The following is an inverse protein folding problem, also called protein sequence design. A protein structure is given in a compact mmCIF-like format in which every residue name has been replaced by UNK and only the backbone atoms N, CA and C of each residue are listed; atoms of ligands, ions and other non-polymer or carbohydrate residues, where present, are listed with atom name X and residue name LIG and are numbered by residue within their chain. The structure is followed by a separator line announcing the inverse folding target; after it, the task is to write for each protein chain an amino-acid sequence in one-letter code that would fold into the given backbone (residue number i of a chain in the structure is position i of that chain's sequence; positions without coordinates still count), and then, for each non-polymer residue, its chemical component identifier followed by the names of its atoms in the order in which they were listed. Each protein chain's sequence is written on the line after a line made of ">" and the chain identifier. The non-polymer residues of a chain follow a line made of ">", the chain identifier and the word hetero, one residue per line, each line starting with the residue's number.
data_IF_742679836793
#
_entry.id   IF_742679836793
#
_cell.length_a   1.000
_cell.length_b   1.000
_cell.length_c   1.000
_cell.angle_alpha   90.00
_cell.angle_beta   90.00
_cell.angle_gamma   90.00
#
_symmetry.space_group_name_H-M   'P 1'
#
loop_
_entity.id
_entity.type
_entity.pdbx_description
1 polymer ?
#
# COMPACT_ATOMS: atom_id res chain seq x y z
N UNK A 1 -2.03 -24.35 -6.29
CA UNK A 1 -1.56 -23.72 -7.31
C UNK A 1 0.28 -23.99 -6.79
N UNK A 2 0.72 -24.86 -7.53
CA UNK A 2 2.65 -24.62 -6.82
C UNK A 2 3.38 -23.68 -7.30
N UNK A 3 3.64 -23.11 -6.19
CA UNK A 3 4.13 -21.87 -6.50
C UNK A 3 6.49 -22.22 -6.68
N UNK A 4 6.43 -23.95 -6.62
CA UNK A 4 7.36 -24.18 -6.76
C UNK A 4 8.27 -24.30 -8.46
N UNK A 5 7.27 -24.09 -9.16
CA UNK A 5 7.91 -23.99 -10.58
C UNK A 5 7.96 -22.01 -11.18
N UNK A 6 7.84 -21.44 -10.66
CA UNK A 6 7.87 -19.88 -10.89
C UNK A 6 8.92 -19.05 -10.71
N UNK A 7 9.22 -18.44 -11.81
CA UNK A 7 10.40 -17.42 -11.72
C UNK A 7 10.40 -16.86 -10.79
N UNK A 8 11.66 -16.16 -10.54
CA UNK A 8 11.89 -15.32 -9.07
C UNK A 8 10.83 -14.17 -9.73
N UNK A 9 11.32 -13.28 -10.60
CA UNK A 9 10.22 -12.38 -10.64
C UNK A 9 8.61 -12.43 -10.37
N UNK A 10 8.31 -13.29 -11.47
CA UNK A 10 7.20 -13.88 -10.80
C UNK A 10 6.12 -13.46 -9.35
N UNK A 11 7.19 -14.68 -8.31
CA UNK A 11 6.88 -14.29 -6.86
C UNK A 11 6.75 -12.78 -6.84
N UNK A 12 7.98 -12.33 -7.00
CA UNK A 12 8.26 -10.58 -6.70
C UNK A 12 7.14 -9.92 -7.43
N UNK A 13 6.50 -10.03 -8.41
CA UNK A 13 5.38 -9.16 -8.95
C UNK A 13 4.09 -10.06 -8.21
N UNK A 14 3.94 -11.14 -7.95
CA UNK A 14 2.61 -11.51 -6.93
C UNK A 14 2.48 -11.28 -5.85
N UNK A 15 3.80 -11.09 -4.87
CA UNK A 15 3.88 -10.14 -3.69
C UNK A 15 3.47 -8.83 -3.27
N UNK A 16 3.54 -7.70 -4.91
CA UNK A 16 3.63 -6.50 -5.06
C UNK A 16 1.97 -6.31 -5.20
N UNK A 17 1.57 -6.90 -6.40
CA UNK A 17 0.22 -6.90 -6.61
C UNK A 17 -0.56 -7.00 -5.55
N UNK A 18 -0.53 -8.34 -4.53
CA UNK A 18 -1.69 -8.77 -3.65
C UNK A 18 -1.39 -7.51 -2.60
N UNK A 19 -0.13 -6.93 -2.49
CA UNK A 19 0.59 -5.54 -1.65
C UNK A 19 -0.85 -4.79 -1.76
N UNK A 20 -0.22 -4.32 -3.44
CA UNK A 20 -1.15 -2.99 -3.91
C UNK A 20 -3.04 -3.45 -3.61
N UNK A 21 -3.44 -4.18 -4.14
CA UNK A 21 -4.74 -5.04 -3.84
C UNK A 21 -5.14 -5.26 -2.59
N UNK A 22 -4.69 -5.41 -1.43
CA UNK A 22 -4.92 -5.34 0.00
C UNK A 22 -5.15 -3.33 0.47
N UNK A 23 -4.05 -2.94 0.32
CA UNK A 23 -3.85 -1.46 0.50
C UNK A 23 -5.31 -0.91 -0.39
N UNK A 24 -5.70 -1.31 -1.69
CA UNK A 24 -6.62 -0.44 -2.58
C UNK A 24 -7.70 -0.74 -1.68
N UNK A 25 -8.13 -2.02 -1.52
CA UNK A 25 -9.35 -2.14 -0.44
C UNK A 25 -9.67 -2.03 0.25
N UNK A 26 -8.57 -1.44 1.61
CA UNK A 26 -8.48 -1.24 2.35
C UNK A 26 -8.89 0.44 2.81
N UNK A 27 -8.39 1.27 2.13
CA UNK A 27 -8.85 2.83 1.75
C UNK A 27 -10.24 2.99 0.93
N UNK A 28 -9.96 2.50 0.26
CA UNK A 28 -11.63 2.28 -0.97
C UNK A 28 -12.63 2.15 0.67
N UNK A 29 -12.75 0.64 1.17
CA UNK A 29 -13.51 0.88 2.43
C UNK A 29 -13.73 2.16 3.81
N UNK A 30 -12.33 2.58 3.46
CA UNK A 30 -12.37 3.77 4.43
C UNK A 30 -13.15 4.98 3.83
N UNK A 31 -12.72 5.28 2.45
CA UNK A 31 -13.78 5.85 1.66
C UNK A 31 -15.24 6.16 2.04
N UNK A 32 -15.79 4.81 1.50
CA UNK A 32 -17.36 4.37 1.70
C UNK A 32 -17.67 4.58 2.86
N UNK A 33 -17.07 4.05 4.33
CA UNK A 33 -17.22 4.72 5.22
C UNK A 33 -17.08 5.90 5.55
N UNK A 34 -16.68 6.70 5.06
CA UNK A 34 -16.59 8.26 5.40
C UNK A 34 -17.73 8.88 4.90
N UNK A 35 -18.14 8.38 3.32
CA UNK A 35 -18.97 8.85 2.67
C UNK A 35 -20.48 8.83 2.97
N UNK A 36 -20.43 7.45 4.11
CA UNK A 36 -21.88 6.58 4.44
C UNK A 36 -22.23 7.82 5.62
N UNK A 37 -21.60 8.04 6.28
CA UNK A 37 -21.39 8.63 7.54
C UNK A 37 -21.57 10.20 7.52
N UNK A 38 -21.18 10.58 6.25
CA UNK A 38 -21.85 11.71 5.68
C UNK A 38 -23.27 12.28 5.66
N UNK A 39 -23.57 11.13 4.73
CA UNK A 39 -25.02 11.06 4.20
C UNK A 39 -26.03 10.71 5.37
N UNK A 40 -25.66 9.99 6.34
CA UNK A 40 -26.32 10.18 7.77
C UNK A 40 -26.48 11.49 8.44
N UNK A 41 -25.28 12.47 8.54
CA UNK A 41 -25.22 13.47 8.98
C UNK A 41 -25.98 14.75 8.24
N UNK A 42 -26.24 14.43 6.77
CA UNK A 42 -26.82 15.62 6.21
C UNK A 42 -28.23 15.39 5.74
N UNK A 43 -28.62 14.09 5.90
CA UNK A 43 -30.25 13.70 5.39
C UNK A 43 -30.74 13.66 6.82
N UNK A 44 -30.29 13.57 8.02
CA UNK A 44 -30.82 13.10 9.33
C UNK A 44 -31.53 13.83 9.66
N UNK A 45 -30.52 15.34 9.89
CA UNK A 45 -30.02 16.29 10.70
C UNK A 45 -30.81 17.53 10.28
N UNK A 46 -30.83 17.11 8.89
CA UNK A 46 -30.99 18.38 8.31
C UNK A 46 -32.85 19.19 8.49
N UNK A 47 -33.08 17.31 8.23
CA UNK A 47 -34.58 17.37 8.05
C UNK A 47 -35.04 17.89 9.72
N UNK A 48 -34.97 16.68 10.52
CA UNK A 48 -35.34 16.56 11.79
C UNK A 48 -35.12 18.12 13.03
N UNK A 49 -34.00 18.49 12.47
CA UNK A 49 -33.87 19.78 12.78
C UNK A 49 -34.93 21.21 12.04
N UNK A 50 -34.97 21.00 11.29
CA UNK A 50 -35.93 21.54 10.40
C UNK A 50 -37.19 21.66 11.01
N UNK A 51 -37.60 20.59 11.22
CA UNK A 51 -39.08 20.13 11.83
C UNK A 51 -39.31 20.43 13.10
N UNK A 52 -38.61 20.59 13.86
CA UNK A 52 -37.92 21.07 15.45
C UNK A 52 -38.22 22.58 15.17
N UNK A 53 -37.55 23.50 14.19
CA UNK A 53 -37.66 24.70 13.98
C UNK A 53 -39.14 25.01 13.71
N UNK A 54 -39.75 24.59 12.84
CA UNK A 54 -40.86 24.39 12.96
C UNK A 54 -42.09 24.42 13.68
N UNK A 55 -41.84 23.20 14.20
CA UNK A 55 -42.47 23.55 16.06
C UNK A 55 -42.61 24.36 16.95
N UNK A 56 -41.26 25.40 16.92
CA UNK A 56 -40.88 26.16 17.87
C UNK A 56 -41.80 27.53 17.57
N UNK A 57 -41.56 27.83 16.26
CA UNK A 57 -42.32 29.21 15.00
C UNK A 57 -43.60 28.64 15.38
N UNK A 58 -43.96 27.51 15.09
CA UNK A 58 -46.23 27.60 15.64
C UNK A 58 -46.05 27.70 17.28
N UNK A 59 -45.65 27.35 17.88
CA UNK A 59 -45.70 27.91 19.07
C UNK A 59 -45.46 29.04 19.63
N UNK A 60 -44.23 29.98 19.02
CA UNK A 60 -44.42 31.15 18.73
C UNK A 60 -45.52 31.97 18.49
N UNK A 61 -46.13 31.57 17.20
CA UNK A 61 -47.38 32.17 16.37
C UNK A 61 -48.65 31.69 17.52
N UNK A 62 -48.78 30.71 18.21
CA UNK A 62 -50.28 30.53 18.82
C UNK A 62 -49.66 31.43 20.24
N UNK A 63 -48.56 31.78 20.65
CA UNK A 63 -48.79 32.46 22.00
C UNK A 63 -48.91 34.02 21.16
N UNK A 64 -48.46 34.09 19.95
CA UNK A 64 -48.62 35.63 19.46
C UNK A 64 -50.07 35.84 19.35
N UNK A 65 -51.03 34.58 18.66
CA UNK A 65 -52.72 34.98 18.03
C UNK A 65 -53.02 35.02 19.63
N UNK A 66 -53.04 33.95 20.75
CA UNK A 66 -53.38 34.87 22.19
C UNK A 66 -53.52 35.89 22.42
N UNK A 67 -52.04 36.68 22.52
CA UNK A 67 -51.87 37.91 22.54
C UNK A 67 -52.65 38.98 21.91
N UNK A 68 -53.06 38.40 20.38
CA UNK A 68 -53.71 39.39 19.67
C UNK A 68 -55.05 39.28 20.47
N UNK A 69 -55.41 38.54 20.78
CA UNK A 69 -56.85 38.19 21.43
C UNK A 69 -57.22 39.04 22.54
N UNK A 70 -55.98 39.31 23.63
CA UNK A 70 -56.04 39.91 24.38
C UNK A 70 -55.90 41.90 24.07
N UNK A 71 -55.10 41.94 22.89
CA UNK A 71 -54.93 43.17 22.50
C UNK A 71 -56.72 43.57 21.57
N UNK A 72 -57.41 42.55 21.06
CA UNK A 72 -58.82 43.18 21.01
C UNK A 72 -59.55 43.02 21.82
N UNK A 73 -59.16 42.39 23.40
CA UNK A 73 -59.90 43.12 24.65
C UNK A 73 -60.04 44.28 24.73
N UNK A 74 -58.79 44.52 25.07
CA UNK A 74 -58.27 46.29 25.16
C UNK A 74 -58.15 46.87 24.79
N UNK A 75 -58.44 47.16 23.67
CA UNK A 75 -58.39 48.07 22.47
C UNK A 75 -59.65 48.05 21.35
N UNK A 76 -60.33 47.06 21.28
CA UNK A 76 -61.44 46.38 20.30
C UNK A 76 -62.54 47.32 20.23
N UNK A 77 -62.90 48.12 21.38
CA UNK A 77 -63.64 49.61 21.42
C UNK A 77 -63.92 50.39 20.24
N UNK A 78 -62.46 50.35 19.77
CA UNK A 78 -62.41 51.78 18.80
C UNK A 78 -62.53 50.26 17.60
N UNK A 79 -63.10 50.67 16.38
CA UNK A 79 -63.36 49.70 15.66
C UNK A 79 -61.70 49.72 14.63
N UNK A 80 -61.07 50.34 14.47
CA UNK A 80 -60.06 50.10 13.91
C UNK A 80 -58.80 49.31 14.23
N UNK A 81 -59.09 49.60 15.63
CA UNK A 81 -58.25 48.74 16.18
C UNK A 81 -59.10 46.88 16.61
N UNK A 82 -60.05 46.84 16.65
CA UNK A 82 -60.95 45.35 16.54
C UNK A 82 -60.59 44.78 15.29
N UNK A 83 -60.35 45.86 14.08
CA UNK A 83 -60.17 45.26 12.94
C UNK A 83 -58.74 44.76 12.80
N UNK A 84 -58.29 45.36 13.56
CA UNK A 84 -56.49 45.06 13.35
C UNK A 84 -55.87 43.81 13.72
N UNK A 85 -56.42 44.01 14.96
CA UNK A 85 -56.24 42.40 16.10
C UNK A 85 -56.66 41.38 15.84
N UNK A 86 -58.11 41.73 15.19
CA UNK A 86 -59.12 40.49 15.23
C UNK A 86 -58.37 39.64 14.07
N UNK A 87 -57.97 40.73 12.56
CA UNK A 87 -57.55 40.10 11.70
C UNK A 87 -56.12 39.67 11.69
N UNK A 88 -55.40 40.29 12.65
CA UNK A 88 -54.15 39.57 12.93
C UNK A 88 -54.23 38.18 13.58
N UNK A 89 -55.23 38.37 14.88
CA UNK A 89 -55.76 36.88 15.03
C UNK A 89 -56.04 35.81 14.32
N UNK A 90 -56.93 35.96 13.40
CA UNK A 90 -57.40 35.18 11.65
C UNK A 90 -56.16 34.51 11.50
N UNK A 91 -55.01 35.75 10.88
CA UNK A 91 -53.99 35.46 10.36
C UNK A 91 -52.83 34.72 10.78
N UNK A 92 -53.06 34.48 12.26
CA UNK A 92 -51.94 33.51 13.03
C UNK A 92 -52.68 32.30 13.04
N UNK A 93 -54.05 31.87 13.28
CA UNK A 93 -54.84 31.35 13.18
C UNK A 93 -54.74 30.21 12.22
N UNK A 94 -55.21 30.41 10.26
CA UNK A 94 -54.43 30.60 9.53
C UNK A 94 -52.97 29.94 9.03
N UNK A 95 -52.24 30.76 9.81
CA UNK A 95 -50.46 30.12 9.46
C UNK A 95 -49.68 28.80 10.48
N UNK A 96 -50.88 28.85 11.59
CA UNK A 96 -50.90 27.69 12.86
C UNK A 96 -51.52 26.53 11.72
N UNK A 97 -52.65 26.87 11.24
CA UNK A 97 -53.07 25.33 10.60
C UNK A 97 -52.14 24.69 9.28
N UNK A 98 -51.83 26.25 8.55
CA UNK A 98 -50.71 26.03 7.67
C UNK A 98 -49.59 25.30 7.50
N UNK A 99 -48.57 25.80 8.74
CA UNK A 99 -47.60 24.86 9.52
C UNK A 99 -47.84 23.57 10.00
N UNK A 100 -49.18 23.06 10.57
CA UNK A 100 -49.19 22.15 11.07
C UNK A 100 -50.01 20.64 9.86
N UNK A 101 -50.69 21.19 8.75
CA UNK A 101 -50.70 20.51 7.83
C UNK A 101 -49.68 20.22 6.88
N UNK A 102 -48.36 21.12 6.82
CA UNK A 102 -47.38 21.09 5.95
C UNK A 102 -46.13 20.16 6.70
N UNK A 103 -46.22 20.22 8.29
CA UNK A 103 -45.26 19.58 8.81
C UNK A 103 -45.90 17.64 9.34
N UNK A 104 -46.80 17.72 9.18
CA UNK A 104 -47.76 16.30 9.22
C UNK A 104 -47.19 15.38 8.34
N UNK A 105 -46.81 15.48 6.70
CA UNK A 105 -46.42 14.74 6.47
C UNK A 105 -44.78 14.33 6.33
N UNK A 106 -43.98 15.54 7.03
CA UNK A 106 -42.86 15.17 7.16
C UNK A 106 -41.94 14.67 8.42
N UNK A 107 -43.11 14.79 9.22
CA UNK A 107 -42.61 13.87 10.83
C UNK A 107 -43.19 11.90 10.71
N UNK A 108 -41.70 11.83 10.68
CA UNK A 108 -41.70 10.12 10.33
C UNK A 108 -42.36 9.35 11.91
N UNK A 109 -42.23 9.76 13.09
CA UNK A 109 -42.94 9.29 14.11
C UNK A 109 -44.37 9.17 14.24
N UNK A 110 -45.25 8.39 14.52
CA UNK A 110 -46.92 8.42 14.47
C UNK A 110 -47.00 8.99 15.86
N UNK A 111 -46.44 8.88 16.85
CA UNK A 111 -47.15 9.61 18.10
C UNK A 111 -46.31 11.07 18.23
N UNK A 112 -45.95 11.73 17.65
CA UNK A 112 -45.49 13.03 17.23
C UNK A 112 -46.50 13.43 16.35
N UNK A 113 -46.63 12.62 15.24
CA UNK A 113 -48.34 12.56 14.35
C UNK A 113 -49.80 13.16 15.13
N UNK A 114 -49.83 12.13 15.85
CA UNK A 114 -51.06 12.09 16.98
C UNK A 114 -51.07 13.36 17.19
N UNK A 115 -50.03 13.56 18.29
CA UNK A 115 -50.14 14.69 18.93
C UNK A 115 -50.20 16.01 18.25
N UNK A 116 -49.42 16.01 17.15
CA UNK A 116 -49.74 17.65 16.20
C UNK A 116 -51.37 17.47 15.54
N UNK A 117 -51.68 16.51 15.16
CA UNK A 117 -53.14 16.33 14.67
C UNK A 117 -54.26 16.17 16.10
N UNK A 118 -53.91 15.93 17.19
CA UNK A 118 -54.72 16.31 18.22
C UNK A 118 -54.42 18.01 19.03
N UNK A 119 -53.58 18.37 18.60
CA UNK A 119 -53.46 20.18 18.57
C UNK A 119 -54.06 20.77 17.83
N UNK A 120 -53.90 20.36 16.39
CA UNK A 120 -54.83 21.10 15.15
C UNK A 120 -56.29 21.06 15.09
N UNK A 121 -56.81 19.53 15.80
CA UNK A 121 -58.08 19.59 16.57
C UNK A 121 -58.60 20.63 17.26
N UNK A 122 -57.82 20.52 18.63
CA UNK A 122 -58.39 21.78 19.73
C UNK A 122 -57.78 23.02 19.50
N UNK A 123 -56.99 23.25 18.64
CA UNK A 123 -56.80 24.75 18.07
C UNK A 123 -57.78 25.26 17.13
N UNK A 124 -58.69 24.60 16.49
CA UNK A 124 -59.84 24.99 15.33
C UNK A 124 -61.17 24.73 16.54
N UNK A 125 -61.03 24.19 17.52
CA UNK A 125 -62.10 24.41 18.56
C UNK A 125 -61.86 25.70 19.09
N UNK A 126 -61.12 25.97 19.22
CA UNK A 126 -60.06 27.35 20.68
C UNK A 126 -60.52 28.08 19.22
N UNK A 127 -59.88 28.34 18.01
CA UNK A 127 -60.32 29.48 17.05
C UNK A 127 -62.10 29.99 17.29
N UNK A 128 -62.95 28.82 16.90
CA UNK A 128 -64.36 28.69 16.70
C UNK A 128 -65.34 29.41 18.39
N UNK A 129 -64.23 29.34 19.31
CA UNK A 129 -64.90 29.57 20.51
C UNK A 129 -64.37 31.13 20.87
N UNK A 130 -63.25 31.88 20.25
CA UNK A 130 -62.31 32.94 20.33
C UNK A 130 -63.57 33.97 19.93
N UNK A 131 -64.18 33.60 18.22
CA UNK A 131 -65.62 33.78 17.70
C UNK A 131 -66.68 34.20 18.51
N UNK A 132 -66.66 33.20 19.33
CA UNK A 132 -68.05 33.05 19.79
C UNK A 132 -67.88 34.43 20.75
N UNK A 133 -66.49 34.22 21.75
CA UNK A 133 -65.85 35.50 22.46
C UNK A 133 -65.80 37.09 22.07
N UNK A 134 -65.57 36.80 21.22
CA UNK A 134 -65.79 38.47 20.18
C UNK A 134 -66.96 38.81 20.03
N UNK A 135 -68.23 37.90 19.73
CA UNK A 135 -69.34 38.46 20.12
C UNK A 135 -70.08 38.46 21.18
N UNK A 136 -69.97 38.00 22.56
CA UNK A 136 -70.02 38.13 23.47
C UNK A 136 -69.04 40.01 24.15
N UNK A 137 -68.49 39.72 23.51
CA UNK A 137 -67.31 41.16 23.84
C UNK A 137 -68.16 42.35 22.78
N UNK A 138 -68.40 42.14 21.79
CA UNK A 138 -69.54 43.13 21.09
C UNK A 138 -70.79 43.31 21.90
N UNK A 139 -71.77 42.52 22.32
CA UNK A 139 -73.02 42.58 22.86
C UNK A 139 -72.50 43.22 24.09
N UNK A 140 -72.04 42.89 25.01
CA UNK A 140 -71.64 43.68 26.05
C UNK A 140 -71.63 45.50 26.13
N UNK A 141 -71.27 45.79 24.73
CA UNK A 141 -70.95 47.01 24.55
C UNK A 141 -69.59 47.58 24.75
N UNK A 142 -68.36 46.17 24.44
CA UNK A 142 -67.39 46.32 24.38
C UNK A 142 -66.19 46.43 26.02
N UNK A 143 -66.95 45.46 26.68
CA UNK A 143 -66.58 45.23 28.21
C UNK A 143 -65.17 43.97 28.03
N UNK A 144 -64.31 43.90 28.41
CA UNK A 144 -63.09 43.34 27.90
C UNK A 144 -63.51 41.74 29.08
N UNK A 145 -64.21 41.58 29.94
CA UNK A 145 -64.24 41.23 31.05
C UNK A 145 -65.60 39.93 30.87
N UNK A 146 -66.40 40.51 29.43
CA UNK A 146 -67.40 39.34 29.21
C UNK A 146 -66.85 38.52 28.23
N UNK A 147 -66.19 39.14 27.37
CA UNK A 147 -65.08 38.35 26.30
C UNK A 147 -64.03 37.85 27.14
N UNK A 148 -63.53 37.50 27.63
CA UNK A 148 -62.54 37.01 28.56
C UNK A 148 -63.46 36.17 29.02
N UNK A 149 -64.25 36.20 30.08
CA UNK A 149 -65.46 35.19 30.49
C UNK A 149 -65.68 34.05 30.12
N UNK A 150 -66.04 34.55 28.62
CA UNK A 150 -66.22 33.05 27.37
C UNK A 150 -65.80 32.52 26.93
N UNK A 151 -64.34 32.88 27.24
CA UNK A 151 -62.90 31.86 26.58
C UNK A 151 -62.09 31.14 27.40
N UNK A 152 -62.37 31.78 29.02
CA UNK A 152 -61.97 31.80 30.19
C UNK A 152 -60.95 30.21 30.13
N UNK A 153 -59.41 30.32 29.59
CA UNK A 153 -58.79 28.88 29.89
C UNK A 153 -58.85 27.96 28.89
N UNK A 154 -59.50 28.73 27.68
CA UNK A 154 -59.26 27.65 26.20
C UNK A 154 -58.56 27.45 25.64
N UNK A 155 -57.51 27.75 25.79
CA UNK A 155 -55.48 28.23 25.49
C UNK A 155 -54.95 27.28 25.51
N UNK A 156 -55.44 26.44 27.30
CA UNK A 156 -54.39 25.83 27.80
C UNK A 156 -54.10 24.36 27.02
N UNK A 157 -55.44 23.47 26.76
CA UNK A 157 -55.34 22.61 26.13
C UNK A 157 -54.14 22.39 24.82
N UNK A 158 -54.88 23.11 23.74
CA UNK A 158 -53.95 23.80 22.68
C UNK A 158 -52.39 23.87 23.51
N UNK A 159 -52.55 24.67 24.01
CA UNK A 159 -50.94 24.97 24.83
C UNK A 159 -50.03 23.66 25.16
N UNK A 160 -50.74 22.85 25.98
CA UNK A 160 -50.39 21.46 26.77
C UNK A 160 -49.98 21.02 25.17
N UNK A 161 -50.66 20.38 24.74
CA UNK A 161 -50.64 19.32 23.42
C UNK A 161 -49.83 20.13 22.40
N UNK A 162 -49.32 21.75 22.22
CA UNK A 162 -48.24 21.43 21.26
C UNK A 162 -47.19 22.05 22.13
N UNK A 163 -46.89 22.17 23.32
CA UNK A 163 -46.00 21.49 23.83
C UNK A 163 -45.02 20.24 24.29
N UNK A 164 -46.49 19.51 24.44
CA UNK A 164 -46.14 17.98 24.09
C UNK A 164 -45.51 17.15 23.13
N UNK A 165 -45.88 18.24 21.73
CA UNK A 165 -45.47 17.52 20.61
C UNK A 165 -43.98 18.31 20.17
N UNK A 166 -43.60 19.47 20.57
CA UNK A 166 -42.64 20.02 20.44
C UNK A 166 -41.46 19.14 21.53
N UNK A 167 -41.78 19.22 23.25
CA UNK A 167 -41.07 18.03 23.84
C UNK A 167 -40.90 16.67 22.93
N UNK A 168 -41.86 15.93 22.38
CA UNK A 168 -41.55 14.48 22.24
C UNK A 168 -40.66 14.99 20.75
N UNK A 169 -40.69 15.63 19.80
CA UNK A 169 -40.19 15.84 18.64
C UNK A 169 -38.87 16.60 19.10
N UNK A 170 -38.06 17.52 19.99
CA UNK A 170 -37.20 17.75 20.53
C UNK A 170 -36.18 16.42 20.85
N UNK A 171 -37.14 15.82 22.41
CA UNK A 171 -36.47 14.26 22.54
C UNK A 171 -35.83 13.36 21.47
N UNK A 172 -36.82 13.35 20.24
CA UNK A 172 -36.82 12.27 19.56
C UNK A 172 -35.42 12.53 18.82
N UNK A 173 -34.96 13.68 18.34
CA UNK A 173 -34.19 14.55 17.75
C UNK A 173 -32.93 14.37 18.40
N UNK A 174 -33.00 14.66 20.13
CA UNK A 174 -31.73 14.36 20.47
C UNK A 174 -31.49 12.65 20.85
N UNK A 175 -32.18 11.81 20.94
CA UNK A 175 -32.27 10.44 21.23
C UNK A 175 -31.31 9.97 19.31
N UNK A 176 -32.09 10.58 18.18
CA UNK A 176 -31.91 10.09 16.80
C UNK A 176 -30.23 10.71 16.86
N UNK A 177 -29.48 12.01 17.20
CA UNK A 177 -28.68 12.43 17.30
C UNK A 177 -27.63 11.66 18.00
N UNK A 178 -27.71 11.27 19.39
CA UNK A 178 -26.67 10.40 20.31
C UNK A 178 -26.57 9.19 19.58
N UNK A 179 -27.99 8.58 19.00
CA UNK A 179 -27.37 7.30 18.39
C UNK A 179 -26.66 7.18 17.03
N UNK A 180 -26.94 8.55 16.09
CA UNK A 180 -26.17 8.34 15.16
C UNK A 180 -24.62 9.12 15.30
N UNK A 181 -24.85 9.59 16.44
CA UNK A 181 -22.96 9.94 17.19
C UNK A 181 -22.26 8.79 17.60
N UNK A 182 -23.29 7.87 18.64
CA UNK A 182 -22.49 7.05 18.51
C UNK A 182 -21.99 5.81 17.62
N UNK A 183 -23.01 5.51 16.60
CA UNK A 183 -22.72 4.78 15.68
C UNK A 183 -21.87 5.17 14.61
N UNK A 184 -21.62 6.81 14.59
CA UNK A 184 -20.55 7.50 13.75
C UNK A 184 -19.02 6.93 14.72
N UNK A 185 -18.85 7.22 15.48
CA UNK A 185 -17.79 7.18 16.73
C UNK A 185 -17.26 5.74 16.15
N UNK A 186 -18.84 4.51 16.26
CA UNK A 186 -17.99 2.90 16.29
C UNK A 186 -17.74 3.06 14.78
N UNK A 187 -18.31 3.58 13.85
CA UNK A 187 -17.95 3.72 12.26
C UNK A 187 -16.55 3.95 12.41
N UNK A 188 -16.07 5.07 13.14
CA UNK A 188 -15.03 5.59 12.98
C UNK A 188 -13.98 4.84 13.70
N UNK A 189 -14.08 4.16 14.58
CA UNK A 189 -13.19 3.02 14.95
C UNK A 189 -12.72 1.90 14.85
N UNK A 190 -14.04 1.18 13.86
CA UNK A 190 -13.96 -0.02 13.04
C UNK A 190 -12.58 0.71 11.68
N UNK A 191 -13.21 1.76 11.55
CA UNK A 191 -12.44 2.02 10.44
C UNK A 191 -10.78 2.35 10.47
N UNK A 192 -10.82 3.16 11.45
CA UNK A 192 -9.46 2.94 12.46
C UNK A 192 -8.44 1.73 12.96
N UNK A 193 -9.13 1.06 13.21
CA UNK A 193 -8.65 -0.34 13.40
C UNK A 193 -7.95 -1.31 12.15
N UNK A 194 -9.30 -0.95 10.75
CA UNK A 194 -8.97 -2.00 9.68
C UNK A 194 -7.78 -0.74 9.15
N UNK A 195 -7.66 0.26 9.27
CA UNK A 195 -6.32 1.28 8.60
C UNK A 195 -5.44 0.53 9.26
N UNK A 196 -5.08 0.99 10.59
CA UNK A 196 -4.12 0.01 11.66
C UNK A 196 -3.61 -0.89 11.29
N UNK A 197 -4.48 -2.27 11.31
CA UNK A 197 -3.96 -3.69 10.63
C UNK A 197 -3.86 -3.48 9.12
N UNK A 198 -4.40 -2.62 8.48
CA UNK A 198 -3.66 -2.87 6.71
C UNK A 198 -2.48 -2.12 6.76
N UNK A 199 -2.34 -1.06 7.65
CA UNK A 199 -0.83 -0.11 8.05
C UNK A 199 0.37 -1.70 8.74
N UNK A 200 0.09 -2.39 9.55
CA UNK A 200 1.18 -3.32 10.30
C UNK A 200 0.92 -4.63 9.46
N UNK A 201 0.19 -4.69 8.02
CA UNK A 201 0.37 -6.02 7.17
C UNK A 201 1.32 -5.60 6.05
N UNK A 202 1.13 -4.11 5.92
CA UNK A 202 2.05 -3.47 4.72
C UNK A 202 3.28 -3.19 5.55
N UNK A 203 3.46 -2.89 6.56
CA UNK A 203 4.92 -2.90 6.75
C UNK A 203 5.52 -4.68 7.37
N UNK A 204 5.15 -5.80 7.31
CA UNK A 204 4.93 -6.87 7.69
C UNK A 204 5.12 -7.34 6.34
N UNK A 205 4.63 -6.56 5.39
CA UNK A 205 4.43 -7.39 3.89
C UNK A 205 5.62 -6.93 3.07
N UNK A 206 6.53 -5.69 3.59
CA UNK A 206 7.57 -5.13 3.00
C UNK A 206 8.76 -5.56 3.76
N UNK A 207 8.59 -5.95 5.07
CA UNK A 207 9.99 -6.48 5.84
C UNK A 207 9.56 -7.86 5.12
N UNK A 208 8.88 -8.98 5.10
CA UNK A 208 9.21 -10.21 4.41
C UNK A 208 9.48 -10.01 2.86
N UNK A 209 9.42 -9.12 1.73
CA UNK A 209 10.13 -9.16 0.68
C UNK A 209 10.76 -8.64 1.05
N UNK A 210 11.46 -7.93 1.67
CA UNK A 210 12.80 -7.71 1.96
C UNK A 210 13.94 -8.82 2.25
N UNK A 211 13.67 -9.30 3.36
CA UNK A 211 13.63 -10.63 3.81
C UNK A 211 14.16 -11.75 2.63
N UNK A 212 13.11 -12.16 1.74
CA UNK A 212 12.94 -12.82 1.06
C UNK A 212 14.20 -12.39 -0.17
N UNK A 213 13.74 -11.12 -0.55
CA UNK A 213 15.21 -10.69 -1.57
C UNK A 213 16.43 -10.92 -1.14
N UNK A 214 16.99 -10.38 0.43
CA UNK A 214 18.36 -10.88 1.01
C UNK A 214 18.43 -12.47 0.59
N UNK A 215 17.56 -13.27 0.90
CA UNK A 215 17.50 -14.53 0.87
C UNK A 215 18.01 -15.67 -0.46
N UNK A 216 17.11 -14.95 -1.15
CA UNK A 216 16.34 -15.58 -2.70
C UNK A 216 17.88 -14.86 -3.44
N UNK A 217 18.22 -13.71 -3.65
CA UNK A 217 18.92 -12.93 -4.40
C UNK A 217 19.97 -12.34 -4.39
N UNK A 218 19.97 -11.33 -3.31
CA UNK A 218 21.16 -10.87 -2.64
C UNK A 218 22.71 -11.81 -2.29
N UNK A 219 21.85 -12.18 -1.54
CA UNK A 219 22.90 -13.65 -0.58
C UNK A 219 23.67 -14.42 -1.95
N UNK A 220 22.70 -15.09 -2.33
CA UNK A 220 23.63 -16.48 -3.63
C UNK A 220 24.03 -15.54 -4.58
N UNK A 221 23.59 -14.36 -5.20
CA UNK A 221 24.59 -13.57 -5.69
C UNK A 221 25.98 -12.84 -5.12
N UNK A 222 25.73 -12.89 -3.95
CA UNK A 222 27.60 -12.39 -3.25
C UNK A 222 27.69 -14.06 -3.44
N UNK A 223 27.61 -14.58 -3.13
CA UNK A 223 28.48 -15.79 -2.94
C UNK A 223 29.02 -16.23 -4.28
N UNK A 224 27.96 -16.10 -5.54
CA UNK A 224 28.72 -16.21 -6.44
C UNK A 224 29.94 -15.53 -7.02
N UNK A 225 29.55 -14.32 -6.45
CA UNK A 225 30.68 -12.85 -7.30
C UNK A 225 31.80 -13.12 -6.32
N UNK A 226 31.65 -13.96 -5.30
CA UNK A 226 32.85 -13.94 -4.39
C UNK A 226 33.70 -15.12 -5.20
N UNK A 227 32.63 -16.55 -5.64
CA UNK A 227 33.56 -17.56 -6.46
C UNK A 227 33.99 -16.95 -6.97
N UNK A 228 33.48 -16.40 -7.99
CA UNK A 228 34.03 -15.79 -9.63
C UNK A 228 35.69 -14.72 -9.22
N UNK A 229 35.30 -14.29 -8.28
CA UNK A 229 36.94 -13.42 -7.89
C UNK A 229 37.56 -14.45 -7.37
N UNK A 230 37.28 -15.01 -6.81
CA UNK A 230 38.80 -16.22 -6.53
C UNK A 230 39.23 -17.33 -7.91
N UNK A 231 38.11 -17.32 -8.65
CA UNK A 231 38.67 -17.75 -9.74
C UNK A 231 39.82 -16.62 -10.89
N UNK A 232 39.01 -15.68 -10.87
CA UNK A 232 39.98 -14.71 -11.41
C UNK A 232 41.65 -14.29 -10.76
N UNK A 233 41.39 -14.64 -9.25
CA UNK A 233 42.70 -14.55 -8.54
C UNK A 233 43.79 -16.03 -8.91
N UNK A 234 42.88 -16.98 -9.73
CA UNK A 234 43.77 -17.87 -9.85
C UNK A 234 44.03 -19.16 -9.05
N UNK A 235 42.83 -19.13 -8.03
CA UNK A 235 42.72 -20.22 -6.98
C UNK A 235 41.32 -20.76 -7.58
N UNK A 236 41.19 -21.63 -7.89
CA UNK A 236 40.27 -23.18 -8.44
C UNK A 236 39.66 -23.98 -7.37
N UNK A 237 40.34 -23.93 -5.77
CA UNK A 237 39.48 -24.90 -5.01
C UNK A 237 38.33 -25.28 -4.72
N UNK A 238 37.88 -26.06 -4.10
CA UNK A 238 36.44 -26.22 -3.74
C UNK A 238 35.89 -25.44 -3.36
N UNK A 239 34.81 -24.78 -3.53
CA UNK A 239 33.69 -24.00 -3.60
C UNK A 239 32.68 -24.19 -3.64
N UNK A 240 31.59 -24.63 -2.44
CA UNK A 240 30.25 -25.03 -2.28
C UNK A 240 29.87 -23.60 -2.74
N UNK A 241 29.19 -23.38 -4.30
CA UNK A 241 28.49 -22.57 -4.53
C UNK A 241 27.29 -23.32 -4.40
N UNK A 242 26.59 -23.10 -3.06
CA UNK A 242 25.13 -23.97 -2.53
C UNK A 242 24.47 -23.91 -3.98
N UNK A 243 23.80 -24.72 -4.07
CA UNK A 243 22.91 -25.15 -5.19
C UNK A 243 21.30 -24.11 -4.77
N UNK A 244 21.22 -23.04 -5.57
CA UNK A 244 20.01 -22.20 -5.28
C UNK A 244 18.99 -22.75 -6.33
N UNK A 245 18.00 -22.94 -6.35
CA UNK A 245 17.11 -23.18 -7.34
C UNK A 245 16.82 -22.21 -8.06
N UNK A 246 16.33 -21.89 -9.58
CA UNK A 246 15.63 -20.83 -10.21
C UNK A 246 17.01 -20.73 -11.42
N UNK A 247 16.55 -18.91 -11.54
CA UNK A 247 17.34 -19.06 -12.51
C UNK A 247 19.02 -18.08 -12.08
N UNK A 248 19.52 -17.77 -10.55
CA UNK A 248 20.23 -17.76 -10.05
C UNK A 248 21.28 -19.36 -10.12
N UNK A 249 20.33 -20.80 -9.44
CA UNK A 249 21.54 -21.74 -9.60
C UNK A 249 21.46 -21.85 -11.05
N UNK A 250 20.79 -21.69 -12.11
CA UNK A 250 21.09 -22.02 -13.25
C UNK A 250 22.87 -20.72 -13.79
N UNK A 251 23.28 -19.86 -13.08
CA UNK A 251 24.03 -18.95 -12.97
C UNK A 251 24.99 -19.43 -12.30
N UNK A 252 24.77 -20.47 -11.27
CA UNK A 252 25.97 -20.79 -10.27
C UNK A 252 26.29 -22.21 -11.10
N UNK A 253 25.37 -23.00 -11.87
CA UNK A 253 26.08 -24.27 -12.36
C UNK A 253 26.74 -24.05 -13.37
N UNK A 254 26.53 -23.02 -14.65
CA UNK A 254 27.47 -22.48 -15.49
C UNK A 254 28.48 -21.79 -15.22
N UNK A 255 28.92 -21.37 -13.89
CA UNK A 255 29.99 -20.84 -13.27
C UNK A 255 30.92 -22.49 -12.40
N UNK A 256 30.36 -23.15 -12.10
CA UNK A 256 31.31 -24.18 -11.71
C UNK A 256 31.79 -25.00 -13.10
N UNK A 257 30.83 -25.19 -14.36
CA UNK A 257 31.37 -25.41 -15.40
C UNK A 257 32.26 -25.03 -16.20
N UNK A 258 32.48 -23.72 -15.54
CA UNK A 258 33.79 -22.58 -16.43
C UNK A 258 34.33 -22.81 -15.48
N UNK A 259 34.32 -23.47 -14.14
CA UNK A 259 35.68 -23.35 -12.94
C UNK A 259 36.31 -25.14 -13.43
N UNK A 260 35.37 -25.80 -13.89
CA UNK A 260 36.03 -27.28 -14.29
C UNK A 260 36.74 -27.05 -15.59
N UNK A 261 36.30 -26.43 -16.58
CA UNK A 261 37.12 -26.52 -17.70
C UNK A 261 38.99 -25.87 -17.73
N UNK A 262 38.50 -24.00 -16.94
CA UNK A 262 39.64 -23.65 -16.86
C UNK A 262 40.93 -24.43 -15.76
N UNK A 263 39.94 -25.64 -14.77
CA UNK A 263 41.13 -26.51 -13.90
C UNK A 263 41.76 -27.28 -14.70
N UNK A 264 40.84 -28.15 -15.43
CA UNK A 264 41.24 -28.95 -16.42
C UNK A 264 42.78 -28.54 -17.31
N UNK A 265 42.43 -26.89 -17.93
CA UNK A 265 43.25 -26.37 -19.04
C UNK A 265 44.57 -26.16 -18.27
N UNK A 266 44.37 -25.91 -16.73
CA UNK A 266 45.74 -25.64 -15.90
C UNK A 266 46.38 -26.73 -15.70
N UNK A 267 45.68 -27.99 -15.16
CA UNK A 267 46.18 -29.13 -15.68
C UNK A 267 47.13 -30.15 -16.39
N UNK A 268 46.68 -29.62 -17.72
CA UNK A 268 46.76 -29.86 -18.74
C UNK A 268 48.53 -29.15 -19.07
N UNK A 269 48.22 -27.51 -18.70
CA UNK A 269 49.47 -26.67 -19.28
C UNK A 269 50.41 -27.30 -18.23
N UNK A 270 50.28 -27.52 -17.13
CA UNK A 270 51.36 -27.67 -15.85
C UNK A 270 51.63 -29.34 -16.29
N UNK A 271 50.98 -30.38 -16.74
CA UNK A 271 51.48 -31.74 -17.15
C UNK A 271 52.51 -31.55 -18.55
N UNK A 272 52.35 -30.56 -19.78
CA UNK A 272 52.45 -29.74 -21.00
C UNK A 272 54.15 -29.35 -20.27
N UNK A 273 53.87 -28.43 -19.70
CA UNK A 273 55.40 -28.23 -18.44
C UNK A 273 55.82 -29.03 -17.88
N UNK A 274 55.98 -30.04 -17.52
CA UNK A 274 56.59 -31.37 -16.50
C UNK A 274 57.11 -31.88 -17.51
N UNK A 275 56.56 -32.09 -18.66
CA UNK A 275 56.77 -33.02 -20.32
C UNK A 275 57.84 -32.24 -21.12
N UNK A 276 57.88 -31.18 -21.03
CA UNK A 276 58.97 -30.16 -21.29
C UNK A 276 60.23 -30.18 -20.98
N UNK A 277 59.94 -29.77 -19.21
CA UNK A 277 61.35 -29.85 -18.49
C UNK A 277 61.82 -31.63 -18.30
N UNK A 278 61.11 -32.48 -18.68
CA UNK A 278 61.82 -33.85 -18.38
C UNK A 278 62.54 -34.22 -19.97
N UNK A 279 61.74 -33.39 -21.22
CA UNK A 279 62.54 -33.37 -22.57
C UNK A 279 63.57 -32.46 -22.75
N UNK A 280 63.86 -31.42 -22.34
CA UNK A 280 64.65 -30.70 -21.98
C UNK A 280 66.10 -31.00 -21.23
N UNK A 281 65.83 -32.06 -19.80
CA UNK A 281 66.59 -32.77 -18.85
C UNK A 281 67.37 -33.99 -19.78
N UNK A 282 66.84 -34.56 -20.74
CA UNK A 282 67.15 -35.05 -22.27
C UNK A 282 67.84 -35.02 -23.31
N UNK A 283 67.30 -34.38 -23.07
CA UNK A 283 68.37 -33.33 -24.54
C UNK A 283 69.61 -32.88 -23.47
N UNK A 284 69.59 -32.10 -22.47
CA UNK A 284 71.21 -32.05 -21.83
C UNK A 284 72.01 -32.89 -21.59
N UNK A 285 71.16 -34.17 -20.92
CA UNK A 285 72.18 -35.63 -21.14
C UNK A 285 72.72 -36.07 -22.17
N UNK A 286 72.10 -35.70 -23.48
CA UNK A 286 72.42 -36.11 -24.91
C UNK A 286 73.28 -35.26 -25.59
N UNK A 287 73.15 -34.08 -25.37
CA UNK A 287 74.64 -33.12 -25.52
C UNK A 287 75.34 -33.39 -24.84
N UNK A 288 75.77 -33.56 -23.47
CA UNK A 288 77.14 -34.50 -22.83
C UNK A 288 77.60 -34.96 -23.39
N UNK A 289 77.00 -36.08 -23.17
CA UNK A 289 77.26 -37.53 -24.08
C UNK A 289 78.20 -37.43 -25.45
N UNK A 290 77.26 -36.57 -26.28
CA UNK A 290 78.17 -35.77 -27.54
C UNK A 290 79.13 -35.41 -27.17
N UNK A 291 79.06 -34.39 -26.50
CA UNK A 291 80.38 -33.66 -26.34
C UNK A 291 81.79 -34.25 -25.65
N UNK A 292 80.98 -35.62 -24.85
CA UNK A 292 82.46 -36.90 -24.32
C UNK A 292 82.98 -37.58 -25.77
N UNK A 293 81.96 -37.60 -26.66
CA UNK A 293 81.93 -38.57 -27.64
C UNK A 293 83.04 -38.08 -29.06
N UNK A 294 82.52 -36.56 -29.16
CA UNK A 294 83.67 -35.31 -29.48
C UNK A 294 84.76 -35.22 -29.46
N UNK A 295 85.09 -34.98 -28.10
CA UNK A 295 86.15 -35.15 -27.09
C UNK A 295 86.87 -36.64 -27.27
N UNK A 296 86.62 -37.71 -27.61
CA UNK A 296 86.93 -38.89 -27.67
C UNK A 296 87.48 -39.07 -29.33
N UNK A 297 86.49 -38.43 -30.21
CA UNK A 297 86.70 -38.64 -31.79
C UNK A 297 87.84 -37.37 -32.15
N UNK A 298 87.93 -36.71 -31.45
CA UNK A 298 89.34 -35.60 -31.53
C UNK A 298 90.53 -36.57 -30.86
N UNK A 299 90.64 -37.61 -30.23
CA UNK A 299 91.50 -37.87 -29.46
C UNK A 299 92.13 -39.14 -30.79
N UNK A 300 91.06 -39.88 -31.23
CA UNK A 300 91.59 -40.62 -32.51
C UNK A 300 91.46 -39.89 -33.61
N UNK A 301 91.65 -38.74 -33.83
CA UNK A 301 92.15 -38.00 -34.89
C UNK A 301 93.64 -37.65 -34.66
N UNK A 302 93.87 -36.88 -33.71
CA UNK A 302 94.92 -36.83 -33.50
C UNK A 302 96.00 -37.68 -33.45
N UNK A 303 95.59 -39.20 -32.62
CA UNK A 303 96.34 -40.63 -33.42
C UNK A 303 96.51 -40.24 -34.47
N UNK A 304 95.48 -40.96 -35.41
CA UNK A 304 95.86 -40.97 -36.73
C UNK A 304 96.53 -40.10 -37.57
N UNK A 305 96.39 -38.78 -37.14
CA UNK A 305 97.20 -37.89 -37.58
C UNK A 305 98.97 -38.03 -37.76
N UNK A 306 98.82 -38.45 -35.90
CA UNK A 306 100.23 -38.83 -35.70
C UNK A 306 100.79 -40.06 -36.44
N UNK A 307 99.71 -41.28 -36.83
CA UNK A 307 100.04 -42.21 -37.35
C UNK A 307 100.34 -42.02 -38.47
N UNK A 308 99.66 -41.15 -39.39
CA UNK A 308 99.71 -40.55 -40.65
C UNK A 308 101.33 -39.95 -40.66
N UNK A 309 101.53 -38.92 -39.41
CA UNK A 309 103.10 -38.23 -39.28
C UNK A 309 104.20 -39.96 -39.61
N UNK A 310 104.43 -41.19 -38.40
CA UNK A 310 105.20 -41.70 -38.32
C UNK A 310 104.86 -42.40 -40.02
N UNK A 311 103.50 -42.89 -40.59
CA UNK A 311 103.56 -43.68 -41.70
C UNK A 311 104.45 -42.71 -42.69
N UNK A 312 104.14 -41.55 -43.18
CA UNK A 312 105.09 -40.49 -43.61
C UNK A 312 106.62 -40.59 -43.65
N UNK A 313 106.93 -40.31 -42.36
CA UNK A 313 108.34 -40.58 -42.25
C UNK A 313 108.51 -41.88 -42.58
N UNK A 314 108.24 -43.36 -42.30
CA UNK A 314 108.72 -44.32 -43.00
C UNK A 314 108.38 -44.54 -44.48
N UNK A 315 107.52 -43.89 -44.83
CA UNK A 315 107.50 -43.82 -46.27
C UNK A 315 108.53 -43.22 -47.19
N UNK A 316 109.23 -42.36 -46.15
CA UNK A 316 110.17 -41.20 -46.45
C UNK A 316 112.00 -42.37 -46.51
N UNK A 317 111.55 -43.07 -45.57
CA UNK A 317 112.66 -44.28 -45.33
C UNK A 317 112.41 -45.05 -46.20
N UNK A 318 111.10 -45.49 -46.51
CA UNK A 318 111.33 -46.86 -47.54
C UNK A 318 111.97 -45.94 -49.09
N UNK A 319 111.62 -45.11 -49.36
CA UNK A 319 112.05 -43.70 -50.88
C UNK A 319 113.65 -43.61 -50.76
N UNK A 320 114.12 -43.47 -49.73
CA UNK A 320 115.14 -43.22 -49.30
C UNK A 320 116.31 -44.82 -49.11
N UNK A 321 115.93 -45.58 -48.85
CA UNK A 321 116.30 -46.88 -49.02
C UNK A 321 115.87 -47.75 -50.43
N UNK A 322 115.05 -47.68 -50.68
CA UNK A 322 114.78 -47.78 -52.68
C UNK A 322 115.88 -47.07 -53.26
N UNK A 323 115.99 -45.80 -53.08
CA UNK A 323 117.21 -44.72 -53.68
C UNK A 323 118.46 -45.58 -53.45
N UNK A 324 119.04 -45.68 -52.44
CA UNK A 324 119.86 -46.32 -51.53
C UNK A 324 120.57 -47.86 -52.45
N UNK A 325 119.46 -48.53 -52.41
CA UNK A 325 119.35 -50.25 -53.43
C UNK A 325 119.72 -49.33 -54.74
N UNK A 326 118.79 -48.62 -55.27
CA UNK A 326 119.27 -48.50 -57.04
C UNK A 326 120.65 -47.81 -57.04
N UNK A 327 121.49 -46.99 -55.89
CA UNK A 327 122.66 -46.66 -56.46
C UNK A 327 123.41 -47.97 -55.85
N UNK A 328 123.40 -48.71 -55.36
CA UNK A 328 124.05 -49.95 -54.56
C UNK A 328 124.09 -50.82 -56.09
N UNK A 329 122.57 -50.78 -56.42
CA UNK A 329 122.55 -51.94 -57.93
C UNK A 329 123.48 -50.96 -59.20
N UNK A 330 123.63 -50.11 -59.40
CA UNK A 330 124.63 -49.33 -60.00
C UNK A 330 125.64 -48.91 -59.93
N UNK A 331 126.16 -49.50 -58.81
CA UNK A 331 127.66 -49.69 -58.74
C UNK A 331 128.30 -51.58 -58.85
N UNK A 332 127.31 -52.11 -59.18
CA UNK A 332 127.53 -53.82 -59.30
C UNK A 332 127.93 -53.81 -60.72
#
# INVERSE_FOLDING_TARGET
>A
MSIKGQSLSSRLLLLALVGTLLMGSAAAYGVISLLNVLEIYDYALDRQVSNERQMLIMQSDFKKQVQEWKNVLLRGSDAKNLKKYWGKFEAKEASIKVQGEKLMPRLEDDAAKQILRSFLTSHEQMGAAYRTGLEQFKQSGFDPKAGDKAVKGIDREPTKKLAEAAEHISKRLYESTNHLRDQSSDALYVSLLIALIALIALVAMVGFTVWMLKRVIINPTKDISVSLKRFADGDFSDLDIKHHGGELGEVAESAIQVKEHLGGIIREVRGSAHELTQAAGRLSVATRSTQGDLGRQQGEIQQVATAMDQMSAVVSQVSSNAQAAVEAARSA
#
